data_IF_009098791101
#
_entry.id   IF_009098791101
#
_cell.length_a   1.000
_cell.length_b   1.000
_cell.length_c   1.000
_cell.angle_alpha   90.00
_cell.angle_beta   90.00
_cell.angle_gamma   90.00
#
_symmetry.space_group_name_H-M   'P 1'
#
loop_
_entity.id
_entity.type
_entity.pdbx_description
1 polymer ?
#
# COMPACT_ATOMS: atom_id res chain seq x y z
N UNK A 1 -7.72 -4.37 -22.08
CA UNK A 1 -6.30 -4.41 -22.28
C UNK A 1 -6.28 -4.91 -20.53
N UNK A 2 -5.15 -5.78 -20.19
CA UNK A 2 -4.92 -6.17 -18.71
C UNK A 2 -4.00 -5.23 -18.13
N UNK A 3 -4.73 -4.54 -16.95
CA UNK A 3 -3.90 -3.26 -16.31
C UNK A 3 -2.30 -3.68 -15.86
N UNK A 4 -1.41 -2.50 -16.71
CA UNK A 4 0.22 -3.01 -16.89
C UNK A 4 0.48 -2.86 -15.19
N UNK A 5 0.48 -3.92 -14.33
CA UNK A 5 1.07 -3.90 -13.32
C UNK A 5 2.65 -4.54 -13.34
N UNK A 6 3.93 -3.82 -12.78
CA UNK A 6 4.90 -4.50 -12.85
C UNK A 6 5.74 -4.35 -11.68
N UNK A 7 6.84 -4.99 -12.05
CA UNK A 7 8.00 -5.56 -10.63
C UNK A 7 8.65 -3.57 -10.28
N UNK A 8 8.30 -3.30 -9.05
CA UNK A 8 9.18 -2.11 -8.73
C UNK A 8 7.58 -0.94 -8.64
N UNK A 9 6.46 -1.45 -8.66
CA UNK A 9 5.24 -0.79 -8.66
C UNK A 9 4.89 -1.04 -7.09
N UNK A 10 4.90 0.76 -6.45
CA UNK A 10 3.97 0.79 -4.83
C UNK A 10 2.56 0.97 -5.36
N UNK A 11 1.70 -0.10 -3.98
CA UNK A 11 0.73 0.68 -4.22
C UNK A 11 0.38 0.42 -2.32
N UNK A 12 -0.75 1.14 -2.02
CA UNK A 12 -1.17 1.73 -0.37
C UNK A 12 -2.52 1.20 -0.19
N UNK A 13 -2.89 0.60 0.72
CA UNK A 13 -3.88 0.86 1.49
C UNK A 13 -3.82 1.82 2.57
N UNK A 14 -5.52 2.29 2.36
CA UNK A 14 -6.02 2.93 3.28
C UNK A 14 -7.04 2.86 4.09
N UNK A 15 -7.27 3.14 5.63
CA UNK A 15 -8.10 2.44 6.11
C UNK A 15 -8.09 3.16 7.84
N UNK A 16 -8.75 2.79 8.36
CA UNK A 16 -9.11 3.33 9.81
C UNK A 16 -10.72 3.27 9.65
N UNK A 17 -10.62 3.65 10.94
CA UNK A 17 -12.49 3.53 11.68
C UNK A 17 -12.79 5.53 11.61
N UNK A 18 -11.51 5.78 12.95
CA UNK A 18 -11.90 7.54 13.17
C UNK A 18 -10.42 8.09 13.03
N UNK A 19 -9.10 6.99 12.05
CA UNK A 19 -8.59 7.69 11.49
C UNK A 19 -7.87 6.82 10.43
N UNK A 20 -7.11 7.89 10.06
CA UNK A 20 -6.80 7.07 8.31
C UNK A 20 -5.28 6.71 8.95
N UNK A 21 -4.81 5.17 8.41
CA UNK A 21 -3.59 5.07 8.47
C UNK A 21 -3.72 4.44 7.14
N UNK A 22 -1.72 4.88 6.21
CA UNK A 22 -1.48 4.22 5.03
C UNK A 22 -0.53 2.82 5.55
N UNK A 23 -0.87 1.88 4.45
CA UNK A 23 0.11 0.45 4.43
C UNK A 23 0.56 0.77 2.89
N UNK A 24 1.56 0.67 2.82
CA UNK A 24 2.84 0.62 1.75
C UNK A 24 3.56 -1.02 1.38
N UNK A 25 2.73 -1.56 0.41
CA UNK A 25 3.50 -2.77 -0.72
C UNK A 25 4.56 -1.92 -1.90
N UNK A 26 5.04 -3.03 -2.15
CA UNK A 26 6.38 -2.91 -3.39
C UNK A 26 5.80 -4.55 -3.94
N UNK A 27 5.42 -4.07 -5.42
CA UNK A 27 6.02 -5.25 -5.81
C UNK A 27 7.28 -6.36 -6.27
N UNK A 28 6.77 -6.99 -6.02
CA UNK A 28 8.41 -8.07 -6.16
C UNK A 28 8.52 -9.32 -7.54
N UNK A 29 7.49 -9.46 -7.68
CA UNK A 29 7.22 -10.68 -8.80
C UNK A 29 5.38 -10.28 -9.26
N UNK A 30 5.48 -10.39 -10.54
CA UNK A 30 4.17 -10.34 -11.09
C UNK A 30 3.75 -12.24 -11.81
N UNK A 31 2.79 -12.82 -11.68
CA UNK A 31 2.56 -14.03 -12.06
C UNK A 31 2.59 -13.92 -13.42
N UNK A 32 3.01 -15.19 -14.30
CA UNK A 32 2.82 -15.74 -15.26
C UNK A 32 1.89 -14.79 -16.98
N UNK A 33 0.57 -15.06 -16.04
CA UNK A 33 -0.91 -15.04 -16.23
C UNK A 33 -1.51 -13.22 -16.00
N UNK A 34 -0.33 -12.26 -15.03
CA UNK A 34 -0.75 -11.17 -14.91
C UNK A 34 -2.16 -10.72 -13.54
N UNK A 35 -2.42 -11.92 -13.41
CA UNK A 35 -3.82 -12.18 -12.38
C UNK A 35 -3.61 -11.97 -10.50
N UNK A 36 -2.07 -12.30 -10.42
CA UNK A 36 -1.44 -11.69 -9.06
C UNK A 36 -0.28 -11.47 -9.00
N UNK A 37 0.21 -10.94 -8.11
CA UNK A 37 1.69 -10.11 -7.84
C UNK A 37 1.85 -10.36 -6.65
N UNK A 38 3.38 -10.85 -5.88
CA UNK A 38 3.56 -11.01 -4.92
C UNK A 38 3.99 -9.43 -4.04
N UNK A 39 4.39 -9.05 -3.29
CA UNK A 39 4.50 -7.99 -2.66
C UNK A 39 5.10 -8.21 -1.70
N UNK A 40 6.16 -6.93 -0.80
CA UNK A 40 6.21 -6.94 -0.06
C UNK A 40 6.23 -5.63 0.86
N UNK A 41 5.77 -5.55 2.30
CA UNK A 41 5.63 -4.29 3.00
C UNK A 41 6.87 -3.22 2.89
N UNK A 42 6.12 -2.30 2.92
CA UNK A 42 7.68 -1.22 2.96
C UNK A 42 6.69 -0.20 4.51
N UNK A 43 8.14 0.09 5.11
CA UNK A 43 7.72 1.14 5.98
C UNK A 43 7.52 2.36 4.86
N UNK A 44 7.24 3.58 5.86
CA UNK A 44 6.89 5.04 5.71
C UNK A 44 7.59 6.41 6.05
N UNK A 45 7.43 6.62 5.69
CA UNK A 45 8.76 8.36 6.18
C UNK A 45 7.28 9.19 6.33
N UNK A 46 7.07 10.60 7.01
CA UNK A 46 6.70 11.03 7.60
C UNK A 46 6.95 12.75 6.63
N UNK A 47 6.54 13.25 6.14
CA UNK A 47 6.69 14.41 5.61
C UNK A 47 6.17 15.90 6.35
N UNK A 48 6.63 15.82 6.99
CA UNK A 48 6.41 17.22 7.92
C UNK A 48 5.94 18.38 6.74
N UNK A 49 4.67 19.30 7.55
CA UNK A 49 4.59 20.42 6.88
C UNK A 49 4.03 21.08 7.68
N UNK A 50 4.56 22.25 7.99
CA UNK A 50 4.21 23.65 9.01
C UNK A 50 2.70 23.87 8.97
N UNK A 51 2.11 23.53 9.86
CA UNK A 51 0.60 24.02 10.37
C UNK A 51 -0.12 22.90 10.51
N UNK A 52 0.49 21.82 10.02
CA UNK A 52 -0.53 20.43 10.31
C UNK A 52 -0.90 20.57 12.10
N UNK A 53 -2.13 19.71 12.22
CA UNK A 53 -2.64 18.83 13.16
C UNK A 53 -1.49 18.30 14.19
N UNK A 54 -1.04 18.15 15.43
CA UNK A 54 0.08 17.33 16.04
C UNK A 54 -0.67 15.62 15.99
N UNK A 55 -1.77 15.48 15.36
CA UNK A 55 -2.09 14.19 15.02
C UNK A 55 -2.42 13.53 13.73
N UNK A 56 -1.69 14.13 12.46
CA UNK A 56 -2.09 13.81 11.17
C UNK A 56 -0.95 14.36 10.53
N UNK A 57 -0.53 14.07 9.56
CA UNK A 57 0.77 13.62 9.12
C UNK A 57 0.80 13.35 8.01
N UNK A 58 1.41 13.83 7.01
CA UNK A 58 1.95 13.11 5.26
C UNK A 58 2.73 12.10 4.96
N UNK A 59 2.40 10.99 4.45
CA UNK A 59 3.45 9.82 4.45
C UNK A 59 3.76 9.85 3.31
N UNK A 60 5.10 9.39 2.85
CA UNK A 60 5.64 8.11 1.89
C UNK A 60 6.23 7.00 1.35
N UNK A 61 6.13 6.26 0.84
CA UNK A 61 6.88 4.77 0.85
C UNK A 61 8.50 4.70 1.66
N UNK A 62 8.72 4.64 2.23
CA UNK A 62 10.32 4.32 2.47
C UNK A 62 10.89 2.91 2.06
N UNK A 63 11.79 2.42 2.60
CA UNK A 63 12.39 1.02 2.11
C UNK A 63 11.67 -0.51 2.81
N UNK A 64 11.51 -0.95 1.76
CA UNK A 64 10.60 -2.39 1.71
C UNK A 64 11.48 -2.71 2.58
N UNK A 65 11.19 -3.69 3.71
CA UNK A 65 11.52 -4.37 4.99
C UNK A 65 12.25 -5.45 4.64
N UNK A 66 13.41 -5.71 3.99
CA UNK A 66 14.41 -6.76 3.89
C UNK A 66 14.51 -8.04 4.47
N UNK A 67 13.61 -8.24 5.90
CA UNK A 67 13.23 -9.45 6.23
C UNK A 67 11.89 -9.59 5.99
N UNK A 68 11.02 -8.68 5.64
CA UNK A 68 9.12 -8.73 5.00
C UNK A 68 9.20 -10.03 4.12
N UNK A 69 7.95 -11.33 4.49
CA UNK A 69 7.89 -11.86 4.19
C UNK A 69 7.20 -11.58 2.49
N UNK A 70 6.98 -12.13 1.47
CA UNK A 70 6.14 -12.19 0.21
C UNK A 70 5.12 -12.55 0.47
N UNK A 71 4.03 -11.84 0.32
CA UNK A 71 2.54 -11.93 0.23
C UNK A 71 2.07 -11.83 -1.28
N UNK A 72 0.76 -12.52 -1.19
CA UNK A 72 0.63 -12.32 -2.76
C UNK A 72 -1.74 -11.55 -2.53
N UNK A 73 -1.09 -10.76 -3.87
CA UNK A 73 -2.42 -9.88 -3.92
C UNK A 73 -2.93 -10.45 -5.59
N UNK A 74 -4.33 -10.35 -5.76
CA UNK A 74 -4.57 -9.99 -6.60
C UNK A 74 -5.09 -9.00 -7.62
N UNK A 75 -4.76 -9.50 -8.38
CA UNK A 75 -4.60 -7.58 -9.69
C UNK A 75 -6.28 -7.86 -10.03
N UNK A 76 -6.83 -6.25 -9.87
CA UNK A 76 -8.12 -6.24 -10.23
C UNK A 76 -8.37 -4.73 -10.91
N UNK A 77 -9.33 -4.58 -11.94
CA UNK A 77 -9.51 -3.71 -12.31
C UNK A 77 -10.51 -2.74 -12.08
N UNK A 78 -10.23 -1.55 -12.10
CA UNK A 78 -11.53 -0.32 -11.39
C UNK A 78 -12.59 -0.47 -12.46
N UNK A 79 -13.54 0.77 -12.51
CA UNK A 79 -13.97 1.14 -13.18
C UNK A 79 -13.43 1.95 -13.80
N UNK A 80 -12.25 2.75 -13.61
CA UNK A 80 -11.76 3.80 -14.48
C UNK A 80 -10.66 2.90 -15.37
N UNK A 81 -10.42 1.90 -15.16
CA UNK A 81 -9.59 1.01 -15.98
C UNK A 81 -8.03 0.42 -15.26
N UNK A 82 -7.82 1.37 -14.52
CA UNK A 82 -6.94 1.52 -13.23
C UNK A 82 -6.89 0.12 -12.32
N UNK A 83 -5.49 -0.83 -12.58
CA UNK A 83 -5.38 -1.61 -12.00
C UNK A 83 -5.57 -1.28 -10.59
N UNK A 84 -5.92 -2.35 -9.36
CA UNK A 84 -5.79 -2.27 -8.08
C UNK A 84 -5.46 -3.75 -7.99
N UNK A 85 -4.85 -3.79 -6.47
CA UNK A 85 -4.09 -5.16 -5.73
C UNK A 85 -5.74 -5.39 -4.42
N UNK A 86 -6.19 -6.50 -3.87
CA UNK A 86 -7.13 -7.23 -3.32
C UNK A 86 -6.62 -8.36 -3.02
N UNK A 87 -6.32 -8.72 -1.68
CA UNK A 87 -5.85 -9.92 -0.72
C UNK A 87 -5.82 -9.46 0.44
N UNK A 88 -5.10 -10.67 1.58
CA UNK A 88 -4.38 -10.76 2.81
C UNK A 88 -2.94 -10.33 2.80
N UNK A 89 -2.72 -8.96 3.62
CA UNK A 89 -1.56 -9.02 3.87
C UNK A 89 -1.13 -9.36 5.38
N UNK A 90 -0.33 -9.42 6.12
CA UNK A 90 0.68 -9.32 7.39
C UNK A 90 0.32 -7.69 7.22
N UNK A 91 0.02 -7.80 8.80
CA UNK A 91 -0.39 -6.34 9.48
C UNK A 91 0.02 -6.22 11.29
N UNK A 92 0.70 -5.67 11.88
CA UNK A 92 1.09 -5.50 12.83
C UNK A 92 1.56 -7.20 13.55
N UNK A 93 2.08 -6.89 14.64
CA UNK A 93 2.68 -8.14 15.28
C UNK A 93 1.88 -9.60 15.25
N UNK A 94 1.82 -10.05 14.12
CA UNK A 94 1.17 -11.47 14.28
C UNK A 94 -0.57 -11.38 13.55
N UNK A 95 -0.58 -10.15 13.14
CA UNK A 95 -2.18 -10.55 12.79
C UNK A 95 -2.16 -10.30 10.59
N UNK A 96 -2.98 -10.51 10.24
CA UNK A 96 -3.51 -10.80 9.32
C UNK A 96 -4.90 -9.66 8.34
N UNK A 97 -4.81 -8.76 8.14
CA UNK A 97 -5.80 -7.97 7.56
C UNK A 97 -6.11 -8.23 5.79
N UNK A 98 -7.68 -8.04 5.63
CA UNK A 98 -7.71 -8.09 4.21
C UNK A 98 -8.18 -6.58 3.84
N UNK A 99 -7.56 -6.27 2.72
CA UNK A 99 -7.62 -4.86 2.06
C UNK A 99 -7.52 -4.69 0.61
N UNK A 100 -8.42 -3.53 0.08
CA UNK A 100 -7.80 -2.84 -1.08
C UNK A 100 -6.87 -1.82 -0.92
N UNK A 101 -5.89 -2.33 -2.46
CA UNK A 101 -4.56 -1.30 -2.63
C UNK A 101 -4.47 -0.85 -4.01
N UNK A 102 -4.81 0.57 -3.82
CA UNK A 102 -4.25 1.67 -5.38
C UNK A 102 -3.02 1.95 -5.28
N UNK A 103 -2.83 2.16 -6.42
CA UNK A 103 -1.63 2.32 -7.32
C UNK A 103 -1.12 3.60 -6.52
N UNK A 104 -0.28 4.00 -6.12
CA UNK A 104 0.92 5.32 -5.47
C UNK A 104 1.23 6.02 -6.92
N UNK A 105 0.83 7.37 -6.90
CA UNK A 105 0.85 7.88 -7.85
C UNK A 105 2.36 8.60 -7.89
N UNK A 106 3.29 8.80 -6.38
CA UNK A 106 3.95 9.72 -6.32
C UNK A 106 4.03 10.63 -5.38
N UNK A 107 2.70 10.76 -4.74
CA UNK A 107 2.10 12.14 -4.10
C UNK A 107 1.82 11.52 -2.28
N UNK A 108 2.17 12.58 -1.88
CA UNK A 108 2.19 12.21 -0.23
C UNK A 108 0.77 11.83 -0.02
N UNK A 109 0.67 10.76 0.88
CA UNK A 109 -0.72 10.20 1.37
C UNK A 109 -1.27 10.78 2.88
N UNK A 110 -2.30 11.41 2.98
CA UNK A 110 -2.61 11.72 4.64
C UNK A 110 -2.97 10.17 5.26
N UNK A 111 -2.22 11.12 6.56
CA UNK A 111 -2.40 10.14 7.72
C UNK A 111 -3.18 10.63 8.90
N UNK A 112 -3.84 10.15 9.56
CA UNK A 112 -4.37 10.66 11.17
C UNK A 112 -4.07 9.38 12.32
N UNK A 113 -4.21 10.54 13.67
CA UNK A 113 -3.88 9.27 14.82
C UNK A 113 -4.57 9.67 15.64
N UNK A 114 -4.98 8.83 17.10
CA UNK A 114 -5.89 9.11 17.83
C UNK A 114 -5.10 10.04 19.03
N UNK A 115 -5.42 11.14 19.36
CA UNK A 115 -5.31 11.85 20.59
C UNK A 115 -4.81 11.47 21.65
#
# INVERSE_FOLDING_TARGET
MQPHVKKGDIFYASWGWEQTNIDFCIVEEVSPTGKTVKCKMMGEKEIYEEGMHPMSEYVVPSQPDPKGKLFRLYVRTGLNGEPYLVGKYPYAPGGVRRDCFWKWDGHPLYQSHYA
#
